data_IF_266827315800
#
_entry.id   IF_266827315800
#
_cell.length_a   1.000
_cell.length_b   1.000
_cell.length_c   1.000
_cell.angle_alpha   90.00
_cell.angle_beta   90.00
_cell.angle_gamma   90.00
#
_symmetry.space_group_name_H-M   'P 1'
#
loop_
_entity.id
_entity.type
_entity.pdbx_description
1 polymer ?
#
# COMPACT_ATOMS: atom_id res chain seq x y z
N UNK A 1 -5.28 -10.96 1.82
CA UNK A 1 -4.28 -12.03 3.08
C UNK A 1 -5.43 -12.03 4.37
N UNK A 2 -4.93 -12.56 5.00
CA UNK A 2 -6.30 -13.36 6.36
C UNK A 2 -5.86 -11.95 7.77
N UNK A 3 -4.70 -11.60 7.39
CA UNK A 3 -4.50 -10.56 8.67
C UNK A 3 -5.96 -9.46 8.14
N UNK A 4 -5.69 -8.77 6.85
CA UNK A 4 -7.25 -7.61 6.47
C UNK A 4 -7.88 -8.36 6.41
N UNK A 5 -8.26 -9.35 6.04
CA UNK A 5 -9.88 -10.46 7.10
C UNK A 5 -9.59 -10.43 8.18
N UNK A 6 -9.30 -10.86 8.97
CA UNK A 6 -9.44 -10.45 10.40
C UNK A 6 -9.56 -9.73 11.05
N UNK A 7 -8.55 -8.21 10.36
CA UNK A 7 -8.93 -6.92 10.75
C UNK A 7 -10.78 -6.43 10.33
N UNK A 8 -11.00 -6.44 9.23
CA UNK A 8 -12.34 -6.00 8.78
C UNK A 8 -13.07 -6.80 9.52
N UNK A 9 -13.32 -7.80 10.07
CA UNK A 9 -14.30 -8.32 10.31
C UNK A 9 -14.41 -8.09 12.04
N UNK A 10 -13.13 -7.99 12.54
CA UNK A 10 -12.94 -7.24 14.09
C UNK A 10 -13.57 -5.64 14.04
N UNK A 11 -13.47 -5.09 13.06
CA UNK A 11 -13.71 -3.76 12.79
C UNK A 11 -15.58 -3.75 12.43
N UNK A 12 -15.61 -4.74 12.36
CA UNK A 12 -17.63 -4.81 11.75
C UNK A 12 -17.88 -4.18 10.43
N UNK A 13 -16.25 -4.33 9.58
CA UNK A 13 -16.69 -4.30 7.55
C UNK A 13 -17.18 -5.65 7.33
N UNK A 14 -17.39 -5.70 5.76
CA UNK A 14 -17.68 -6.33 5.12
C UNK A 14 -16.84 -7.03 4.61
N UNK A 15 -16.15 -7.82 4.18
CA UNK A 15 -14.65 -8.49 3.42
C UNK A 15 -14.89 -8.68 2.16
N UNK A 16 -14.17 -8.42 1.15
CA UNK A 16 -14.14 -9.11 -0.50
C UNK A 16 -12.54 -8.80 -0.51
N UNK A 17 -12.64 -10.31 -1.10
CA UNK A 17 -11.14 -10.37 -1.85
C UNK A 17 -11.38 -10.24 -3.41
N UNK A 18 -11.21 -9.51 -3.81
CA UNK A 18 -10.83 -8.74 -5.28
C UNK A 18 -9.56 -9.11 -6.03
N UNK A 19 -10.10 -10.11 -7.06
CA UNK A 19 -8.62 -11.03 -8.27
C UNK A 19 -8.26 -9.81 -9.11
N UNK A 20 -8.74 -10.35 -10.07
CA UNK A 20 -8.03 -9.72 -11.77
C UNK A 20 -9.53 -9.13 -12.41
N UNK A 21 -10.72 -9.67 -12.00
CA UNK A 21 -11.80 -9.02 -11.81
C UNK A 21 -12.22 -7.61 -11.52
N UNK A 22 -10.94 -7.05 -10.59
CA UNK A 22 -10.63 -5.72 -10.39
C UNK A 22 -10.20 -4.97 -11.77
N UNK A 23 -9.85 -5.29 -13.00
CA UNK A 23 -9.43 -4.98 -14.41
C UNK A 23 -11.09 -4.32 -15.11
N UNK A 24 -12.46 -4.95 -14.56
CA UNK A 24 -13.53 -4.87 -15.08
C UNK A 24 -14.05 -3.89 -14.77
N UNK A 25 -13.36 -2.37 -13.71
CA UNK A 25 -13.76 -1.05 -13.25
C UNK A 25 -12.34 -0.81 -13.91
N UNK A 26 -12.07 -0.56 -15.50
CA UNK A 26 -11.09 -0.29 -15.77
C UNK A 26 -11.67 -0.10 -17.31
N UNK A 27 -12.04 1.26 -17.83
CA UNK A 27 -12.28 2.16 -19.02
C UNK A 27 -11.74 1.08 -20.05
N UNK A 28 -13.10 0.42 -21.34
CA UNK A 28 -12.29 -0.35 -22.42
C UNK A 28 -11.59 0.39 -23.13
N UNK A 29 -11.27 1.87 -23.36
CA UNK A 29 -11.03 2.50 -23.88
C UNK A 29 -9.03 2.27 -23.61
N UNK A 30 -8.85 2.33 -22.02
CA UNK A 30 -7.70 2.50 -21.24
C UNK A 30 -7.10 0.89 -21.49
N UNK A 31 -8.39 -0.07 -21.88
CA UNK A 31 -7.78 -1.12 -21.94
C UNK A 31 -7.13 -2.08 -22.89
N UNK A 32 -7.36 -0.64 -24.16
CA UNK A 32 -7.07 -0.95 -25.22
C UNK A 32 -5.52 -0.99 -25.64
N UNK A 33 -5.30 -0.22 -25.29
CA UNK A 33 -3.62 0.35 -25.00
C UNK A 33 -2.92 -0.04 -23.52
N UNK A 34 -2.76 -0.79 -23.15
CA UNK A 34 -1.98 -1.43 -21.72
C UNK A 34 -0.80 -0.65 -21.83
N UNK A 35 -0.66 -0.55 -20.68
CA UNK A 35 0.76 0.47 -20.26
C UNK A 35 1.81 -0.98 -20.09
N UNK A 36 2.90 -0.12 -20.29
CA UNK A 36 4.18 -1.12 -19.80
C UNK A 36 4.34 -2.31 -18.82
N UNK A 37 3.06 -1.23 -17.35
CA UNK A 37 2.91 -2.13 -16.65
C UNK A 37 1.62 -1.84 -15.74
N UNK A 38 1.28 -2.42 -15.10
CA UNK A 38 -0.07 -2.68 -14.54
C UNK A 38 -0.21 -1.98 -13.21
N UNK A 39 0.28 -1.61 -12.30
CA UNK A 39 0.22 -0.72 -11.45
C UNK A 39 -0.33 0.39 -11.85
N UNK A 40 -0.71 1.38 -12.52
CA UNK A 40 -1.56 2.58 -12.91
C UNK A 40 -2.79 1.76 -13.66
N UNK A 41 -3.27 0.81 -13.92
CA UNK A 41 -4.24 0.13 -14.28
C UNK A 41 -4.93 -0.26 -12.51
N UNK A 42 -4.14 -0.57 -12.16
CA UNK A 42 -4.62 -1.24 -10.59
C UNK A 42 -5.20 0.12 -9.90
N UNK A 43 -4.39 1.18 -9.87
CA UNK A 43 -4.67 2.33 -9.74
C UNK A 43 -6.10 3.07 -9.55
N UNK A 44 -6.43 2.67 -11.26
CA UNK A 44 -7.25 3.26 -11.83
C UNK A 44 -8.57 2.63 -10.97
N UNK A 45 -8.58 1.41 -11.59
CA UNK A 45 -9.70 0.17 -11.41
C UNK A 45 -10.06 0.62 -10.01
N UNK A 46 -9.18 0.63 -8.70
CA UNK A 46 -9.83 1.17 -7.09
C UNK A 46 -10.35 2.15 -6.67
N UNK A 47 -10.38 3.26 -7.95
CA UNK A 47 -11.24 4.01 -7.56
C UNK A 47 -12.88 3.94 -8.43
N UNK A 48 -12.63 2.84 -9.53
CA UNK A 48 -13.91 2.82 -9.92
C UNK A 48 -14.72 1.64 -9.25
N UNK A 49 -14.15 0.51 -8.86
CA UNK A 49 -14.21 -0.56 -7.76
C UNK A 49 -15.23 -0.05 -6.30
N UNK A 50 -14.06 1.32 -5.76
CA UNK A 50 -14.50 1.94 -4.94
C UNK A 50 -16.11 2.65 -5.01
N UNK A 51 -15.70 3.68 -5.97
CA UNK A 51 -17.49 4.12 -6.32
C UNK A 51 -18.90 3.13 -6.19
N UNK A 52 -18.03 2.09 -7.29
CA UNK A 52 -19.57 1.10 -7.58
C UNK A 52 -19.97 0.66 -6.22
N UNK A 53 -19.20 0.42 -5.28
CA UNK A 53 -19.77 0.22 -3.87
C UNK A 53 -20.34 0.95 -3.61
N UNK A 54 -19.91 2.08 -3.31
CA UNK A 54 -20.71 3.45 -2.63
C UNK A 54 -22.04 3.34 -3.54
N UNK A 55 -21.95 3.85 -4.76
CA UNK A 55 -23.26 3.61 -5.62
C UNK A 55 -24.13 1.73 -4.79
N UNK A 56 -24.11 1.21 -4.98
CA UNK A 56 -24.49 -0.32 -4.84
C UNK A 56 -24.85 -0.11 -3.16
N UNK A 57 -25.10 1.59 -2.29
CA UNK A 57 -25.82 1.42 -1.08
C UNK A 57 -24.53 0.91 0.30
N UNK A 58 -23.51 0.69 0.13
CA UNK A 58 -22.82 0.70 1.49
C UNK A 58 -22.06 2.59 1.88
N UNK A 59 -22.63 2.75 3.04
CA UNK A 59 -21.99 4.08 3.30
C UNK A 59 -20.30 4.17 3.34
N UNK A 60 -19.21 3.48 3.26
CA UNK A 60 -18.23 3.68 3.10
C UNK A 60 -17.91 2.79 2.39
N UNK A 61 -16.94 2.52 1.61
CA UNK A 61 -15.94 1.70 0.61
C UNK A 61 -14.43 2.25 1.28
N UNK A 62 -13.59 0.90 1.46
CA UNK A 62 -11.83 0.73 2.04
C UNK A 62 -11.50 0.10 1.24
N UNK A 63 -10.65 0.40 0.58
CA UNK A 63 -9.49 -0.49 0.19
C UNK A 63 -8.25 -0.57 0.70
N UNK A 64 -7.58 -1.95 0.81
CA UNK A 64 -6.40 -2.40 1.54
C UNK A 64 -5.72 -2.84 0.37
N UNK A 65 -4.41 -2.65 0.19
CA UNK A 65 -3.60 -3.06 -1.13
C UNK A 65 -3.46 -5.17 -0.27
N UNK A 66 -3.46 -5.92 -1.31
CA UNK A 66 -2.97 -7.52 -1.03
C UNK A 66 -1.58 -7.37 0.01
N UNK A 67 -0.96 -6.73 -0.27
CA UNK A 67 -0.24 -6.68 0.32
C UNK A 67 0.44 -6.02 1.40
N UNK A 68 -0.54 -5.60 1.85
CA UNK A 68 -1.23 -4.82 3.52
C UNK A 68 -0.96 -5.67 4.92
N UNK A 69 0.03 -5.94 5.35
CA UNK A 69 0.42 -6.69 6.54
C UNK A 69 -0.69 -5.85 7.74
N UNK A 70 -1.53 -6.27 8.39
CA UNK A 70 -2.31 -5.93 9.46
C UNK A 70 -1.13 -6.89 11.02
N UNK A 71 -0.78 -5.81 11.76
CA UNK A 71 0.04 -6.33 12.85
C UNK A 71 -0.68 -6.41 14.21
N UNK A 72 -1.28 -5.15 14.33
CA UNK A 72 -2.29 -4.40 15.66
C UNK A 72 -3.65 -4.14 15.39
N UNK A 73 -4.36 -5.13 14.96
CA UNK A 73 -6.02 -4.81 14.39
C UNK A 73 -6.96 -4.12 15.51
N UNK A 74 -6.68 -4.46 16.35
CA UNK A 74 -7.33 -3.70 17.59
C UNK A 74 -7.30 -2.28 17.92
N UNK A 75 -6.19 -1.69 17.21
CA UNK A 75 -5.78 -0.20 17.28
C UNK A 75 -5.64 0.12 15.85
N UNK A 76 -5.77 -0.65 14.47
CA UNK A 76 -6.05 0.00 13.14
C UNK A 76 -7.33 0.49 13.19
N UNK A 77 -8.00 1.79 13.51
CA UNK A 77 -9.07 2.09 12.79
C UNK A 77 -9.08 3.25 11.74
N UNK A 78 -10.13 2.84 11.16
CA UNK A 78 -10.70 4.43 9.95
C UNK A 78 -11.75 4.91 10.94
N UNK A 79 -10.92 6.65 10.78
CA UNK A 79 -11.70 7.51 11.52
C UNK A 79 -13.60 7.41 11.33
N UNK A 80 -14.29 7.73 12.13
CA UNK A 80 -15.74 8.17 11.71
C UNK A 80 -15.62 8.90 11.07
N UNK A 81 -16.58 9.02 10.04
CA UNK A 81 -16.94 10.55 9.01
C UNK A 81 -15.54 10.77 8.44
N UNK A 82 -14.83 9.91 7.84
CA UNK A 82 -13.42 9.98 7.27
C UNK A 82 -13.37 11.01 6.16
N UNK A 83 -14.73 11.18 5.36
CA UNK A 83 -14.94 11.60 4.07
C UNK A 83 -13.83 11.24 2.86
N UNK A 84 -12.74 11.63 2.80
CA UNK A 84 -12.14 10.57 1.55
C UNK A 84 -10.40 10.56 2.54
N UNK A 85 -9.76 9.65 2.75
CA UNK A 85 -8.46 9.20 3.25
C UNK A 85 -7.60 8.39 2.18
N UNK A 86 -6.26 8.78 1.95
CA UNK A 86 -4.98 7.89 1.90
C UNK A 86 -4.41 7.73 3.00
N UNK A 87 -3.33 6.92 2.61
CA UNK A 87 -2.30 7.13 3.44
C UNK A 87 -0.94 8.14 3.44
N UNK A 88 -0.24 7.78 4.30
CA UNK A 88 0.92 9.08 4.46
C UNK A 88 1.92 8.02 4.21
N UNK A 89 2.81 8.27 3.28
CA UNK A 89 4.14 7.51 2.90
C UNK A 89 5.37 8.58 3.49
N UNK A 90 6.43 7.75 3.98
CA UNK A 90 7.76 8.26 4.07
C UNK A 90 8.43 7.28 3.64
N UNK A 91 8.66 7.59 2.20
CA UNK A 91 9.89 6.98 1.49
C UNK A 91 11.23 6.72 1.54
N UNK A 92 11.72 5.85 1.99
CA UNK A 92 13.08 5.50 2.54
C UNK A 92 13.68 5.21 1.21
N UNK A 93 14.73 6.11 0.62
CA UNK A 93 15.69 5.73 -0.48
C UNK A 93 17.29 5.95 -0.37
N UNK A 94 18.06 6.08 -1.33
CA UNK A 94 19.20 6.24 -1.26
C UNK A 94 19.84 6.49 -2.73
N UNK A 95 20.21 8.29 -2.54
CA UNK A 95 20.40 9.07 -3.43
C UNK A 95 22.05 9.09 -4.25
N UNK A 96 21.64 9.36 -5.02
CA UNK A 96 23.23 9.61 -5.95
C UNK A 96 24.29 9.59 -5.59
N UNK A 97 24.63 10.42 -4.01
CA UNK A 97 25.73 10.62 -3.24
C UNK A 97 26.04 9.16 -1.82
N UNK A 98 25.10 7.88 -2.48
CA UNK A 98 25.47 6.90 -1.37
C UNK A 98 24.54 7.36 0.08
N UNK A 99 23.41 7.98 -0.03
CA UNK A 99 23.30 8.92 1.48
C UNK A 99 21.93 8.51 1.75
N UNK A 100 21.16 7.90 2.31
CA UNK A 100 20.06 7.97 2.64
C UNK A 100 18.84 8.93 2.85
N UNK A 101 17.89 8.85 2.40
CA UNK A 101 17.08 10.15 2.56
C UNK A 101 15.81 9.46 2.50
N UNK A 102 14.96 10.49 3.07
CA UNK A 102 13.57 10.31 3.24
C UNK A 102 12.74 11.04 2.53
N UNK A 103 11.52 10.93 1.60
CA UNK A 103 10.91 11.55 0.87
C UNK A 103 9.47 11.49 1.42
N UNK A 104 8.75 12.46 2.58
CA UNK A 104 7.53 12.62 2.80
C UNK A 104 6.26 12.39 1.13
N UNK A 105 5.29 11.26 0.93
CA UNK A 105 4.28 11.63 0.28
C UNK A 105 3.00 10.77 0.59
N UNK A 106 1.99 10.63 -0.15
CA UNK A 106 1.17 9.96 0.12
C UNK A 106 1.01 8.68 -0.79
N UNK A 107 -0.02 7.80 -0.26
CA UNK A 107 0.26 6.40 -1.18
C UNK A 107 -1.46 6.11 -0.87
N UNK A 108 -1.59 5.40 -1.70
CA UNK A 108 -3.29 5.25 -1.78
C UNK A 108 -3.34 3.15 -1.16
N UNK A 109 -2.21 2.60 -0.82
CA UNK A 109 -2.22 1.15 -0.34
C UNK A 109 -3.51 0.79 0.56
N UNK A 110 -3.75 2.02 1.53
CA UNK A 110 -5.13 1.68 2.02
C UNK A 110 -5.80 3.13 1.85
N UNK A 111 -6.96 3.28 1.39
CA UNK A 111 -8.14 4.01 1.18
C UNK A 111 -9.51 4.25 1.93
N UNK A 112 -9.97 5.00 1.91
CA UNK A 112 -11.15 4.99 2.66
C UNK A 112 -12.12 6.20 2.13
N UNK A 113 -13.30 6.17 1.94
CA UNK A 113 -14.04 6.96 1.48
C UNK A 113 -15.84 6.76 1.95
N UNK A 114 -16.14 7.74 2.21
CA UNK A 114 -17.46 7.95 2.90
C UNK A 114 -18.62 8.07 1.53
N UNK A 115 -19.40 7.38 1.80
CA UNK A 115 -21.28 8.09 0.98
C UNK A 115 -21.36 9.34 0.66
N UNK A 116 -21.08 9.70 -0.12
CA UNK A 116 -21.55 11.65 -0.97
C UNK A 116 -20.46 12.27 -0.62
N UNK A 117 -19.49 11.77 -0.50
CA UNK A 117 -18.48 13.33 -0.10
C UNK A 117 -17.72 13.10 -1.39
N UNK A 118 -17.17 14.39 -2.22
CA UNK A 118 -16.71 14.34 -3.47
C UNK A 118 -15.72 13.90 -3.89
N UNK A 119 -14.53 13.57 -2.93
CA UNK A 119 -13.70 13.37 -3.04
C UNK A 119 -12.90 12.32 -3.86
N UNK A 120 -14.11 10.98 -4.04
CA UNK A 120 -13.52 9.94 -4.73
C UNK A 120 -13.86 10.33 -6.22
N UNK A 121 -14.88 10.66 -6.23
CA UNK A 121 -15.38 11.20 -7.57
C UNK A 121 -14.51 12.09 -8.20
N UNK A 122 -13.54 13.14 -7.33
CA UNK A 122 -12.87 14.14 -8.16
C UNK A 122 -11.88 13.36 -8.85
N UNK A 123 -11.26 12.62 -7.60
CA UNK A 123 -9.73 11.39 -7.82
C UNK A 123 -10.32 10.54 -9.31
N UNK A 124 -10.92 9.91 -8.83
CA UNK A 124 -11.63 8.88 -10.03
C UNK A 124 -11.23 9.51 -12.06
N UNK A 125 -12.57 10.92 -11.44
CA UNK A 125 -12.29 11.75 -13.07
C UNK A 125 -10.53 12.08 -13.07
N UNK A 126 -10.27 12.58 -12.27
CA UNK A 126 -8.57 13.28 -12.39
C UNK A 126 -7.86 12.30 -12.57
N UNK A 127 -7.91 11.52 -12.26
CA UNK A 127 -6.96 9.70 -12.57
C UNK A 127 -7.07 9.33 -14.10
N UNK A 128 -8.43 9.29 -14.39
CA UNK A 128 -8.93 9.02 -15.91
C UNK A 128 -8.57 10.13 -16.72
N UNK A 129 -8.69 11.12 -16.46
CA UNK A 129 -8.37 12.80 -17.46
C UNK A 129 -6.50 12.50 -17.48
N UNK A 130 -5.86 12.36 -16.26
CA UNK A 130 -4.44 12.44 -16.30
C UNK A 130 -4.08 10.88 -17.01
N UNK A 131 -4.46 10.23 -16.93
CA UNK A 131 -4.08 8.92 -17.75
C UNK A 131 -4.77 8.89 -19.44
N UNK A 132 -5.16 9.86 -19.70
CA UNK A 132 -5.98 9.67 -20.94
C UNK A 132 -5.08 10.58 -21.81
N UNK A 133 -3.99 11.36 -20.63
CA UNK A 133 -3.19 12.29 -21.44
C UNK A 133 -1.98 12.32 -21.45
N UNK A 134 -1.61 11.22 -20.54
CA UNK A 134 -0.16 10.89 -20.54
C UNK A 134 0.09 9.93 -22.28
N UNK A 135 1.61 10.54 -22.42
CA UNK A 135 2.34 9.82 -23.61
C UNK A 135 3.16 8.20 -22.60
N UNK A 136 2.78 7.52 -23.70
CA UNK A 136 3.20 6.31 -23.17
C UNK A 136 4.68 5.87 -22.13
N UNK A 137 5.56 7.06 -22.87
CA UNK A 137 6.74 6.83 -21.77
C UNK A 137 6.86 7.67 -20.41
N UNK A 138 5.60 8.34 -19.99
CA UNK A 138 5.59 8.70 -19.11
C UNK A 138 4.64 7.99 -18.45
N UNK A 139 3.95 6.66 -18.74
CA UNK A 139 3.21 6.40 -18.18
C UNK A 139 3.78 4.92 -16.93
N UNK A 140 4.30 5.04 -15.46
CA UNK A 140 5.16 4.33 -14.86
C UNK A 140 4.50 3.93 -13.56
N UNK A 141 5.14 2.91 -12.48
CA UNK A 141 4.07 2.39 -11.78
C UNK A 141 3.66 2.89 -10.60
N UNK A 142 4.01 4.72 -10.79
CA UNK A 142 3.32 5.87 -9.30
C UNK A 142 3.13 6.69 -9.87
N UNK A 143 2.25 6.76 -11.58
CA UNK A 143 2.11 8.08 -11.98
C UNK A 143 0.79 8.25 -11.23
N UNK A 144 0.21 7.35 -12.00
CA UNK A 144 -1.67 7.55 -11.55
C UNK A 144 -1.74 7.46 -9.80
N UNK A 145 -0.99 7.10 -9.29
CA UNK A 145 -1.15 6.37 -7.57
C UNK A 145 -0.08 7.12 -7.03
N UNK A 146 0.96 7.13 -6.56
CA UNK A 146 1.22 7.96 -5.39
C UNK A 146 2.26 9.64 -5.36
N UNK A 147 2.63 9.74 -7.05
CA UNK A 147 3.05 10.66 -7.72
C UNK A 147 1.90 11.55 -7.16
N UNK A 148 0.55 11.14 -8.55
CA UNK A 148 -0.31 12.23 -8.51
C UNK A 148 -0.94 12.51 -7.10
N UNK A 149 -1.23 11.28 -6.36
CA UNK A 149 -2.09 12.39 -5.15
C UNK A 149 -0.63 12.96 -4.11
N UNK A 150 0.47 12.69 -4.02
CA UNK A 150 1.66 13.70 -3.00
C UNK A 150 1.58 15.02 -4.21
N UNK A 151 1.52 15.19 -5.61
CA UNK A 151 1.16 16.70 -5.49
C UNK A 151 -0.23 17.42 -5.77
N UNK A 152 -1.37 16.38 -5.56
CA UNK A 152 -2.22 16.73 -4.99
C UNK A 152 -2.45 17.47 -3.79
N UNK A 153 -1.95 17.01 -3.25
CA UNK A 153 -1.86 16.80 -1.33
C UNK A 153 -0.93 18.29 -0.61
N UNK A 154 0.05 18.50 -2.02
CA UNK A 154 0.93 19.95 -2.05
C UNK A 154 -0.64 21.26 -2.27
N UNK A 155 -1.56 20.95 -2.88
CA UNK A 155 -2.58 22.20 -3.31
C UNK A 155 -3.84 21.92 -2.42
N UNK A 156 -3.55 20.57 -2.18
CA UNK A 156 -5.16 20.29 -1.25
C UNK A 156 -4.94 19.80 0.39
N UNK A 157 -5.44 20.15 1.15
CA UNK A 157 -5.26 20.00 2.38
C UNK A 157 -5.88 18.18 2.67
N UNK A 158 -5.46 17.28 2.08
CA UNK A 158 -5.90 15.65 2.09
C UNK A 158 -6.03 15.21 3.56
N UNK A 159 -7.05 15.15 4.42
CA UNK A 159 -6.60 14.00 5.76
C UNK A 159 -6.09 12.67 5.39
N UNK A 160 -4.89 12.36 5.84
CA UNK A 160 -4.34 11.00 5.73
C UNK A 160 -4.45 10.14 6.91
N UNK A 161 -4.22 8.88 6.20
CA UNK A 161 -4.29 7.60 7.36
C UNK A 161 -2.46 7.78 7.78
N UNK A 162 -2.64 8.40 9.27
CA UNK A 162 -1.39 8.28 9.51
C UNK A 162 -0.55 6.66 10.29
N UNK A 163 -1.49 5.70 10.55
CA UNK A 163 -1.29 4.39 11.31
C UNK A 163 -1.09 3.31 9.86
N UNK A 164 -0.84 3.21 8.79
CA UNK A 164 -0.05 2.80 7.65
C UNK A 164 1.12 3.06 7.32
N UNK A 165 1.69 2.53 7.56
CA UNK A 165 3.14 2.49 6.83
C UNK A 165 3.45 2.45 5.09
N UNK A 166 4.43 2.48 4.84
CA UNK A 166 5.11 1.63 3.09
C UNK A 166 6.05 2.08 3.50
N UNK A 167 6.42 0.35 3.76
CA UNK A 167 7.98 0.14 3.82
C UNK A 167 8.83 -0.14 2.26
N UNK A 168 9.87 0.98 2.12
CA UNK A 168 11.07 0.66 1.02
C UNK A 168 11.53 -0.52 1.23
N UNK A 169 11.65 -1.02 -0.19
CA UNK A 169 13.59 -2.32 0.22
C UNK A 169 14.45 -2.31 1.22
N UNK A 170 14.98 -0.88 1.27
CA UNK A 170 16.06 -0.38 2.56
C UNK A 170 15.35 -0.88 3.66
N UNK A 171 13.95 0.00 4.24
CA UNK A 171 13.34 -0.14 5.76
C UNK A 171 13.43 -1.80 5.76
N UNK A 172 12.51 -2.43 4.60
CA UNK A 172 12.35 -3.66 5.02
C UNK A 172 13.99 -4.78 5.23
N UNK A 173 14.77 -4.64 4.61
CA UNK A 173 15.98 -5.15 4.87
C UNK A 173 16.39 -4.75 6.05
N UNK A 174 16.43 -3.35 6.63
CA UNK A 174 16.74 -3.80 8.02
C UNK A 174 16.02 -3.74 8.87
N UNK A 175 14.79 -3.87 8.56
CA UNK A 175 13.75 -4.65 9.39
C UNK A 175 14.53 -6.41 9.64
N UNK A 176 14.81 -6.82 8.76
CA UNK A 176 14.73 -8.33 8.40
C UNK A 176 16.27 -8.45 8.80
N UNK A 177 16.94 -8.11 8.74
CA UNK A 177 18.35 -7.77 9.28
C UNK A 177 18.69 -8.23 10.08
N UNK A 178 17.82 -6.92 11.05
CA UNK A 178 17.63 -6.56 12.85
C UNK A 178 19.17 -5.77 13.57
N UNK A 179 19.77 -5.47 11.89
CA UNK A 179 21.04 -4.75 12.41
C UNK A 179 21.14 -3.25 12.09
N UNK A 180 20.22 -2.43 11.57
CA UNK A 180 20.40 -1.33 11.22
C UNK A 180 19.41 -0.53 12.09
N UNK A 181 19.30 -0.97 14.03
CA UNK A 181 18.41 -0.20 14.30
C UNK A 181 18.83 1.20 14.46
N UNK A 182 19.45 2.20 13.94
CA UNK A 182 19.63 3.47 13.63
C UNK A 182 18.86 4.06 12.38
N UNK A 183 18.94 3.25 11.71
CA UNK A 183 18.09 3.72 10.19
C UNK A 183 16.26 3.48 10.95
N UNK A 184 16.17 2.46 11.20
CA UNK A 184 15.00 2.27 11.83
C UNK A 184 14.45 3.27 12.73
N UNK A 185 14.99 3.76 14.01
CA UNK A 185 14.63 4.88 14.70
C UNK A 185 14.48 6.12 13.96
N UNK A 186 15.56 6.61 12.77
CA UNK A 186 15.75 7.74 11.99
C UNK A 186 14.38 7.47 11.02
N UNK A 187 13.55 6.11 10.87
CA UNK A 187 12.57 6.11 9.98
C UNK A 187 11.15 6.64 10.57
N UNK A 188 11.37 5.76 11.95
CA UNK A 188 9.71 6.16 13.00
C UNK A 188 10.11 7.66 13.24
N UNK A 189 11.33 8.56 13.62
CA UNK A 189 11.09 10.04 13.78
C UNK A 189 10.57 10.27 12.92
N UNK A 190 11.24 10.07 11.83
CA UNK A 190 10.59 10.90 10.40
C UNK A 190 9.11 10.44 10.25
N UNK A 191 8.20 8.85 10.08
CA UNK A 191 7.34 8.80 9.93
C UNK A 191 6.32 9.68 11.12
N UNK A 192 6.90 9.69 12.33
CA UNK A 192 5.95 10.52 13.40
C UNK A 192 4.82 10.36 14.05
N UNK A 193 4.39 9.00 13.78
CA UNK A 193 3.09 8.31 14.11
C UNK A 193 3.23 6.86 15.11
N UNK A 194 3.10 6.33 15.35
CA UNK A 194 2.47 4.49 15.59
C UNK A 194 1.44 4.25 14.63
N UNK A 195 2.05 2.95 13.82
CA UNK A 195 1.36 2.31 12.81
C UNK A 195 1.19 0.99 13.11
N UNK A 196 0.07 0.80 12.48
CA UNK A 196 -0.18 -1.18 12.93
C UNK A 196 -0.83 -1.67 11.82
N UNK A 197 -0.80 -0.96 10.61
CA UNK A 197 -0.62 -1.85 9.36
C UNK A 197 0.63 -1.36 8.88
N UNK A 198 1.14 -2.01 7.76
CA UNK A 198 1.84 -1.77 7.14
C UNK A 198 2.23 -2.32 5.18
N UNK A 199 2.26 -1.50 4.30
CA UNK A 199 2.16 -2.21 3.03
C UNK A 199 3.91 -2.43 2.58
N UNK A 200 4.03 -3.84 2.34
CA UNK A 200 5.06 -4.75 2.50
C UNK A 200 5.62 -3.91 0.74
N UNK A 201 5.33 -2.78 0.17
CA UNK A 201 5.44 -3.03 -1.43
C UNK A 201 7.17 -3.48 -1.98
N UNK A 202 6.64 -4.41 -3.01
CA UNK A 202 7.65 -4.68 -3.71
C UNK A 202 8.78 -5.85 -2.57
N UNK A 203 8.02 -6.84 -1.76
CA UNK A 203 8.90 -7.50 -1.20
C UNK A 203 9.96 -8.42 -2.15
N UNK A 204 8.97 -8.90 -3.08
CA UNK A 204 9.28 -9.58 -4.00
C UNK A 204 10.13 -9.17 -4.71
N UNK A 205 10.86 -8.23 -5.21
CA UNK A 205 11.78 -7.15 -5.54
C UNK A 205 13.33 -7.88 -4.61
N UNK A 206 13.12 -7.93 -3.31
CA UNK A 206 14.21 -8.49 -1.79
C UNK A 206 14.37 -9.83 -2.37
N UNK A 207 13.27 -10.89 -2.43
CA UNK A 207 13.20 -11.96 -2.43
C UNK A 207 13.91 -12.68 -4.18
N UNK A 208 13.86 -11.66 -4.97
CA UNK A 208 14.37 -11.68 -6.53
C UNK A 208 16.03 -11.37 -6.74
N UNK A 209 16.26 -10.11 -5.56
CA UNK A 209 17.59 -9.49 -5.90
C UNK A 209 17.95 -11.20 -4.84
N UNK A 210 17.79 -11.64 -3.99
CA UNK A 210 18.13 -12.51 -3.11
C UNK A 210 18.53 -14.22 -4.16
N UNK A 211 18.08 -14.30 -5.24
CA UNK A 211 18.07 -15.40 -5.82
C UNK A 211 19.09 -14.49 -7.23
N UNK A 212 19.48 -13.53 -6.99
CA UNK A 212 20.13 -13.34 -8.14
C UNK A 212 21.92 -13.05 -7.60
N UNK A 213 21.73 -12.49 -6.31
CA UNK A 213 23.49 -12.62 -5.41
C UNK A 213 23.73 -13.85 -5.01
N UNK A 214 24.37 -14.58 -5.77
CA UNK A 214 25.11 -15.46 -4.97
C UNK A 214 25.45 -16.09 -3.50
N UNK A 215 26.27 -14.50 -2.73
CA UNK A 215 26.31 -14.56 -1.81
C UNK A 215 25.64 -14.71 -0.69
N UNK A 216 23.82 -14.20 -1.24
CA UNK A 216 22.96 -14.15 -0.16
C UNK A 216 22.60 -15.61 -0.03
N UNK A 217 22.94 -16.79 -0.18
CA UNK A 217 23.04 -18.10 -0.11
C UNK A 217 23.20 -18.40 1.06
N UNK A 218 24.54 -17.92 1.48
CA UNK A 218 25.33 -18.92 2.58
C UNK A 218 24.70 -17.74 3.91
N UNK A 219 23.75 -17.54 3.80
CA UNK A 219 23.32 -16.71 5.25
C UNK A 219 21.94 -16.92 6.27
N UNK A 220 21.36 -17.53 5.24
CA UNK A 220 19.60 -18.17 5.39
C UNK A 220 19.62 -20.10 4.80
N UNK A 221 19.44 -20.59 5.75
CA UNK A 221 19.22 -22.15 5.30
C UNK A 221 17.51 -22.09 4.50
N UNK A 222 17.17 -23.21 3.62
CA UNK A 222 16.00 -23.41 3.05
C UNK A 222 14.78 -23.41 4.11
N UNK A 223 15.16 -24.19 5.39
CA UNK A 223 14.74 -24.01 6.68
C UNK A 223 14.36 -22.72 7.29
N UNK A 224 15.20 -21.99 7.27
CA UNK A 224 14.67 -20.13 7.59
C UNK A 224 14.01 -19.65 7.02
N UNK A 225 13.88 -19.73 4.88
CA UNK A 225 13.13 -19.59 4.00
C UNK A 225 11.78 -19.96 4.50
N UNK A 226 11.46 -21.08 4.95
CA UNK A 226 10.40 -21.89 5.00
C UNK A 226 9.90 -21.47 6.45
N UNK A 227 10.63 -21.39 7.50
CA UNK A 227 10.29 -20.52 8.60
C UNK A 227 9.78 -19.00 8.38
N UNK A 228 10.34 -18.61 7.60
CA UNK A 228 9.91 -17.10 7.18
C UNK A 228 7.95 -17.17 6.54
N UNK A 229 7.99 -18.22 6.01
CA UNK A 229 6.37 -18.48 5.27
C UNK A 229 5.85 -19.13 6.40
N UNK A 230 6.12 -19.66 7.53
CA UNK A 230 5.56 -20.18 8.58
C UNK A 230 5.18 -20.15 9.88
N UNK A 231 6.18 -18.72 10.19
CA UNK A 231 6.67 -18.38 12.00
C UNK A 231 5.94 -17.47 12.46
N UNK A 232 4.85 -16.80 11.31
CA UNK A 232 3.48 -16.63 11.86
C UNK A 232 2.66 -17.27 12.37
N UNK A 233 2.92 -18.65 11.95
CA UNK A 233 1.98 -19.67 12.30
C UNK A 233 2.79 -20.26 13.74
N UNK A 234 3.21 -20.31 14.79
CA UNK A 234 3.29 -21.38 15.69
C UNK A 234 2.74 -20.75 17.54
N UNK A 235 1.94 -22.18 17.57
CA UNK A 235 1.83 -21.66 19.13
C UNK A 235 2.14 -21.19 20.05
N UNK A 236 1.78 -20.60 21.08
CA UNK A 236 1.95 -20.57 22.44
C UNK A 236 0.45 -21.16 23.05
N UNK A 237 0.97 -22.23 23.06
CA UNK A 237 -0.45 -23.81 24.02
C UNK A 237 0.45 -23.17 25.45
N UNK A 238 -0.80 -23.26 26.11
CA UNK A 238 -0.78 -23.53 27.56
C UNK A 238 0.05 -23.90 28.33
N UNK A 239 -0.11 -23.26 29.35
CA UNK A 239 0.53 -24.00 30.93
C UNK A 239 0.10 -22.49 31.88
N UNK A 240 -0.40 -22.86 32.63
CA UNK A 240 -1.47 -23.46 33.75
C UNK A 240 -2.30 -22.88 34.53
#
# INVERSE_FOLDING_TARGET
MRSVKDWALQQGHEYQFVDDRLFDYVPAQIMQTPPSTVLPLTDLARLGLLKDLLNSGYDRAIWVDADVLVFRPEYFRIPDLCGGMLCREVWTYEDENKQIRHRPGINNAVAAFDRGHPLLDFLHHAALELFAHLRPEQIHSSRIGTDFYTLLGRIYPMRLLTQVACFSPIITRALLSGEQTYLLREYGDQFGDPFHAVNLSRFKLVEDAAKEAPQVRDVMSEEQLLRLKFTTMKNFGTHS
#
